data_IF_825273939171
#
_entry.id   IF_825273939171
#
_cell.length_a   1.000
_cell.length_b   1.000
_cell.length_c   1.000
_cell.angle_alpha   90.00
_cell.angle_beta   90.00
_cell.angle_gamma   90.00
#
_symmetry.space_group_name_H-M   'P 1'
#
loop_
_entity.id
_entity.type
_entity.pdbx_description
1 polymer ?
#
# COMPACT_ATOMS: atom_id res chain seq x y z
N UNK A 1 11.98 3.53 -25.74
CA UNK A 1 11.10 2.73 -25.32
C UNK A 1 9.90 1.81 -25.95
N UNK A 2 10.95 0.53 -26.44
CA UNK A 2 9.65 -0.19 -27.24
C UNK A 2 7.89 -0.07 -26.99
N UNK A 3 6.93 -0.45 -27.80
CA UNK A 3 5.37 -0.18 -27.74
C UNK A 3 5.09 -1.48 -26.39
N UNK A 4 5.71 -2.35 -26.36
CA UNK A 4 5.34 -3.32 -25.68
C UNK A 4 6.19 -3.01 -24.14
N UNK A 5 7.06 -2.74 -24.06
CA UNK A 5 7.60 -2.06 -22.92
C UNK A 5 7.31 -0.89 -22.08
N UNK A 6 6.09 -0.31 -22.85
CA UNK A 6 5.42 0.93 -22.20
C UNK A 6 4.15 0.55 -21.74
N UNK A 7 3.48 -0.77 -22.52
CA UNK A 7 2.45 -1.45 -21.72
C UNK A 7 2.83 -2.01 -20.78
N UNK A 8 3.72 -2.61 -20.71
CA UNK A 8 4.54 -3.79 -19.68
C UNK A 8 4.26 -2.86 -18.06
N UNK A 9 5.25 -1.57 -18.51
CA UNK A 9 5.73 -0.49 -17.12
C UNK A 9 3.26 -0.25 -16.81
N UNK A 10 2.97 0.44 -18.01
CA UNK A 10 1.32 0.94 -17.23
C UNK A 10 1.08 -0.22 -16.20
N UNK A 11 0.72 -1.88 -16.69
CA UNK A 11 0.59 -2.66 -16.14
C UNK A 11 1.15 -2.58 -14.21
N UNK A 12 2.54 -2.36 -14.92
CA UNK A 12 3.08 -2.33 -12.89
C UNK A 12 3.01 -1.21 -12.53
N UNK A 13 2.62 0.01 -12.88
CA UNK A 13 2.29 1.39 -12.50
C UNK A 13 0.59 1.47 -11.97
N UNK A 14 0.23 0.83 -12.78
CA UNK A 14 -1.64 0.25 -12.34
C UNK A 14 -1.49 -0.64 -10.99
N UNK A 15 -1.05 -1.49 -10.72
CA UNK A 15 -0.38 -2.17 -9.45
C UNK A 15 -0.12 -1.41 -8.15
N UNK A 16 1.24 -1.08 -8.69
CA UNK A 16 1.46 0.21 -7.82
C UNK A 16 0.42 0.99 -7.41
N UNK A 17 0.35 1.67 -8.16
CA UNK A 17 -0.75 3.00 -7.80
C UNK A 17 -2.31 2.63 -7.05
N UNK A 18 -2.56 0.99 -6.87
CA UNK A 18 -3.43 0.56 -6.66
C UNK A 18 -3.08 0.07 -5.13
N UNK A 19 -2.42 -0.36 -4.82
CA UNK A 19 -1.57 -0.80 -3.51
C UNK A 19 -1.63 0.14 -2.69
N UNK A 20 -0.77 1.26 -3.37
CA UNK A 20 -0.83 2.44 -2.57
C UNK A 20 -2.08 3.19 -1.95
N UNK A 21 -2.77 3.23 -2.79
CA UNK A 21 -4.91 3.65 -2.61
C UNK A 21 -5.17 2.80 -1.23
N UNK A 22 -5.42 1.51 -1.79
CA UNK A 22 -5.32 0.62 -0.45
C UNK A 22 -4.73 0.46 1.09
N UNK A 23 -3.31 0.94 0.59
CA UNK A 23 -2.78 1.22 2.20
C UNK A 23 -3.32 2.18 2.60
N UNK A 24 -3.47 3.35 1.38
CA UNK A 24 -4.07 4.84 2.05
C UNK A 24 -5.24 4.44 2.99
N UNK A 25 -6.18 3.77 2.02
CA UNK A 25 -7.72 3.61 2.84
C UNK A 25 -7.47 2.82 4.10
N UNK A 26 -6.42 1.63 4.05
CA UNK A 26 -6.47 0.84 5.28
C UNK A 26 -5.80 2.10 6.95
N UNK A 27 -5.07 2.55 6.11
CA UNK A 27 -4.36 3.68 7.77
C UNK A 27 -5.62 5.09 7.74
N UNK A 28 -6.02 5.36 7.19
CA UNK A 28 -7.09 6.13 7.48
C UNK A 28 -8.51 5.73 7.76
N UNK A 29 -8.68 4.62 7.80
CA UNK A 29 -9.94 3.89 8.75
C UNK A 29 -9.30 3.32 9.79
N UNK A 30 -8.05 3.59 10.20
CA UNK A 30 -7.33 2.77 11.14
C UNK A 30 -7.06 4.14 12.04
N UNK A 31 -6.83 4.80 11.49
CA UNK A 31 -7.05 6.34 12.92
C UNK A 31 -8.25 6.91 12.92
N UNK A 32 -9.36 6.40 11.98
CA UNK A 32 -10.52 7.03 12.15
C UNK A 32 -11.23 6.06 13.35
N UNK A 33 -10.91 5.28 13.19
CA UNK A 33 -11.09 3.52 14.13
C UNK A 33 -10.80 3.75 15.37
N UNK A 34 -8.91 4.17 15.57
CA UNK A 34 -8.27 4.49 16.80
C UNK A 34 -8.70 6.30 16.92
N UNK A 35 -9.64 6.93 16.84
CA UNK A 35 -9.81 8.52 17.09
C UNK A 35 -11.40 8.36 17.69
N UNK A 36 -11.86 7.44 17.03
CA UNK A 36 -13.68 7.53 17.33
C UNK A 36 -13.52 6.09 18.10
N UNK A 37 -13.42 5.57 18.18
CA UNK A 37 -13.70 4.27 18.89
C UNK A 37 -12.61 3.68 20.24
N UNK A 38 -11.81 4.02 20.00
CA UNK A 38 -10.73 3.48 21.28
C UNK A 38 -11.08 4.24 22.10
N UNK A 39 -11.56 5.34 22.31
CA UNK A 39 -11.74 6.23 23.65
C UNK A 39 -13.26 5.52 24.54
N UNK A 40 -13.85 4.75 23.56
CA UNK A 40 -15.23 4.06 24.03
C UNK A 40 -14.65 2.19 24.46
N UNK A 41 -13.84 1.91 23.68
CA UNK A 41 -13.23 0.32 24.54
C UNK A 41 -12.05 -0.08 24.16
N UNK A 42 -12.14 -1.63 24.73
CA UNK A 42 -10.40 -1.92 24.23
C UNK A 42 -10.91 -2.75 22.95
N UNK A 43 -12.27 -3.13 22.55
CA UNK A 43 -12.67 -3.80 21.24
C UNK A 43 -11.85 -2.43 20.10
N UNK A 44 -12.06 -1.16 20.26
CA UNK A 44 -12.05 -0.28 19.36
C UNK A 44 -10.41 -0.07 18.83
N UNK A 45 -9.60 -0.08 20.15
CA UNK A 45 -8.21 -0.22 20.16
C UNK A 45 -7.75 -1.21 19.51
N UNK A 46 -8.35 -2.63 19.69
CA UNK A 46 -7.71 -3.91 18.98
C UNK A 46 -7.67 -3.82 17.58
N UNK A 47 -8.79 -3.37 17.20
CA UNK A 47 -9.10 -3.20 15.59
C UNK A 47 -8.22 -2.32 15.23
N UNK A 48 -8.06 -1.29 15.56
CA UNK A 48 -7.73 0.10 15.23
C UNK A 48 -5.99 -0.58 14.98
N UNK A 49 -5.04 -0.92 16.63
CA UNK A 49 -3.91 -1.59 16.04
C UNK A 49 -3.81 -2.40 14.75
N UNK A 50 -4.80 -3.42 15.10
CA UNK A 50 -4.54 -4.06 13.56
C UNK A 50 -5.09 -3.98 12.28
N UNK A 51 -5.86 -3.13 11.97
CA UNK A 51 -5.34 -2.22 10.94
C UNK A 51 -4.38 -1.42 10.49
N UNK A 52 -3.59 -0.33 11.80
CA UNK A 52 -2.30 0.10 11.78
C UNK A 52 -1.72 -1.32 10.89
N UNK A 53 -1.14 -2.36 12.07
CA UNK A 53 0.01 -3.72 11.59
C UNK A 53 -0.43 -4.40 10.16
N UNK A 54 -1.76 -4.28 9.77
CA UNK A 54 -1.94 -4.68 8.53
C UNK A 54 -1.45 -3.31 7.14
N UNK A 55 -1.51 -2.65 7.37
CA UNK A 55 -1.46 -0.65 7.01
C UNK A 55 0.09 -1.36 6.39
N UNK A 56 0.79 -1.32 7.72
CA UNK A 56 2.53 -1.53 7.63
C UNK A 56 3.05 -2.58 6.91
N UNK A 57 2.46 -3.86 7.03
CA UNK A 57 2.90 -5.16 6.40
C UNK A 57 2.63 -4.86 4.59
N UNK A 58 1.31 -4.04 4.28
CA UNK A 58 1.11 -3.80 3.19
C UNK A 58 2.11 -2.69 2.32
N UNK A 59 2.51 -1.84 3.38
CA UNK A 59 3.59 -0.96 2.86
C UNK A 59 5.20 -1.57 2.56
N UNK A 60 5.39 -2.29 3.43
CA UNK A 60 6.78 -3.31 2.92
C UNK A 60 6.49 -3.73 1.82
N UNK A 61 5.22 -4.97 1.37
CA UNK A 61 4.99 -5.35 0.34
C UNK A 61 5.06 -4.00 -1.16
N UNK A 62 4.45 -3.02 -0.88
CA UNK A 62 4.45 -2.08 -2.06
C UNK A 62 5.87 -1.73 -1.74
N UNK A 63 6.80 -1.15 -0.72
CA UNK A 63 7.75 -0.91 -1.45
C UNK A 63 8.98 -1.74 -2.02
N UNK A 64 8.97 -2.90 -1.82
CA UNK A 64 9.67 -4.49 -2.37
C UNK A 64 8.73 -4.67 -3.89
N UNK A 65 7.66 -4.25 -4.06
CA UNK A 65 7.45 -4.22 -5.49
C UNK A 65 7.47 -3.16 -6.12
N UNK A 66 7.73 -1.59 -5.51
CA UNK A 66 8.22 -0.71 -6.40
C UNK A 66 10.08 -0.48 -6.22
N UNK A 67 10.64 -1.11 -5.74
CA UNK A 67 11.89 -1.61 -6.05
C UNK A 67 12.32 -2.28 -6.61
N UNK A 68 11.44 -3.63 -6.83
CA UNK A 68 11.07 -4.09 -8.01
C UNK A 68 11.46 -3.67 -9.73
N UNK A 69 10.29 -3.14 -9.20
CA UNK A 69 9.91 -2.45 -10.64
C UNK A 69 11.05 -1.56 -11.11
N UNK A 70 11.24 -0.29 -10.07
CA UNK A 70 12.72 0.38 -10.49
C UNK A 70 13.75 -0.24 -11.04
N UNK A 71 13.93 -1.39 -10.93
CA UNK A 71 15.10 -2.14 -10.99
C UNK A 71 15.36 -2.40 -11.98
N UNK A 72 14.18 -3.38 -12.50
CA UNK A 72 13.16 -3.31 -14.13
C UNK A 72 13.50 -2.25 -14.66
N UNK A 73 13.13 -0.97 -14.10
CA UNK A 73 12.95 0.37 -15.22
C UNK A 73 14.98 0.78 -15.73
N UNK A 74 15.58 0.30 -14.75
CA UNK A 74 16.80 0.71 -14.88
C UNK A 74 17.88 -0.05 -16.20
N UNK A 75 17.04 -1.69 -16.08
CA UNK A 75 17.24 -2.96 -16.80
C UNK A 75 17.04 -2.79 -18.29
N UNK A 76 15.91 -1.82 -18.57
CA UNK A 76 15.36 -1.72 -19.84
C UNK A 76 16.93 -0.25 -20.54
N UNK A 77 16.52 -0.42 -21.62
CA UNK A 77 17.71 -0.15 -22.55
C UNK A 77 16.67 1.48 -22.83
#
# INVERSE_FOLDING_TARGET
MDEATRQAFKGRFIILTVMLNIIVLCFAMAVFVLLRFAPEGTIGLAIGILLVAVGVAFSLSFRKHYFLTKAWLREQP
#
